data_IF_057731962414
#
_entry.id   IF_057731962414
#
_cell.length_a   1.000
_cell.length_b   1.000
_cell.length_c   1.000
_cell.angle_alpha   90.00
_cell.angle_beta   90.00
_cell.angle_gamma   90.00
#
_symmetry.space_group_name_H-M   'P 1'
#
loop_
_entity.id
_entity.type
_entity.pdbx_description
1 polymer ?
#
# COMPACT_ATOMS: atom_id res chain seq x y z
N UNK A 1 -9.84 -9.00 -2.78
CA UNK A 1 -9.63 -9.45 -4.33
C UNK A 1 -11.06 -9.21 -4.91
N UNK A 2 -12.45 -9.96 -4.27
CA UNK A 2 -13.33 -9.98 -4.73
C UNK A 2 -14.48 -9.29 -4.64
N UNK A 3 -14.09 -7.99 -4.30
CA UNK A 3 -14.83 -6.35 -4.41
C UNK A 3 -13.63 -5.70 -5.17
N UNK A 4 -13.01 -5.88 -5.28
CA UNK A 4 -12.49 -4.95 -6.56
C UNK A 4 -13.01 -5.31 -8.22
N UNK A 5 -13.02 -6.63 -8.52
CA UNK A 5 -13.65 -7.33 -9.58
C UNK A 5 -15.20 -6.53 -9.94
N UNK A 6 -16.20 -6.57 -8.91
CA UNK A 6 -17.52 -6.12 -8.67
C UNK A 6 -17.62 -4.85 -8.93
N UNK A 7 -17.13 -3.75 -7.73
CA UNK A 7 -17.05 -2.59 -7.71
C UNK A 7 -16.02 -2.29 -8.75
N UNK A 8 -15.63 -2.49 -9.89
CA UNK A 8 -14.73 -1.85 -10.47
C UNK A 8 -15.56 -0.51 -11.03
N UNK A 9 -16.88 -0.78 -11.91
CA UNK A 9 -17.36 0.70 -12.06
C UNK A 9 -17.03 1.84 -11.31
N UNK A 10 -18.08 1.31 -10.07
CA UNK A 10 -18.16 2.72 -9.06
C UNK A 10 -16.79 3.10 -8.57
N UNK A 11 -15.31 2.25 -7.97
CA UNK A 11 -13.67 2.89 -8.21
C UNK A 11 -13.69 3.44 -9.80
N UNK A 12 -14.15 3.41 -10.76
CA UNK A 12 -13.40 4.00 -11.98
C UNK A 12 -14.18 5.18 -12.06
N UNK A 13 -15.52 5.45 -11.39
CA UNK A 13 -16.71 6.68 -11.55
C UNK A 13 -15.43 7.97 -10.34
N UNK A 14 -15.44 6.89 -8.58
CA UNK A 14 -15.22 7.33 -7.83
C UNK A 14 -13.27 8.12 -8.09
N UNK A 15 -12.98 7.44 -8.49
CA UNK A 15 -11.26 7.66 -7.86
C UNK A 15 -10.56 8.06 -9.43
N UNK A 16 -11.20 8.02 -11.00
CA UNK A 16 -11.09 8.30 -12.16
C UNK A 16 -10.39 9.74 -12.51
N UNK A 17 -11.38 10.53 -11.70
CA UNK A 17 -10.72 12.07 -11.74
C UNK A 17 -9.78 12.44 -10.88
N UNK A 18 -9.17 11.40 -9.88
CA UNK A 18 -7.98 11.63 -9.09
C UNK A 18 -6.32 11.03 -9.71
N UNK A 19 -6.72 9.61 -10.50
CA UNK A 19 -6.49 8.85 -11.31
C UNK A 19 -5.12 9.61 -12.11
N UNK A 20 -4.09 9.22 -12.65
CA UNK A 20 -3.39 10.29 -13.88
C UNK A 20 -4.19 9.74 -15.11
N UNK A 21 -4.00 10.27 -16.27
CA UNK A 21 -4.60 10.08 -17.17
C UNK A 21 -3.64 9.20 -17.92
N UNK A 22 -2.89 8.83 -18.03
CA UNK A 22 -2.11 7.64 -18.36
C UNK A 22 -0.89 7.30 -17.45
N UNK A 23 -0.45 5.64 -17.56
CA UNK A 23 0.81 6.07 -16.51
C UNK A 23 1.77 6.23 -16.93
N UNK A 24 2.83 7.09 -16.27
CA UNK A 24 4.11 7.77 -16.61
C UNK A 24 4.86 6.55 -16.90
N UNK A 25 5.35 6.62 -18.37
CA UNK A 25 6.42 5.83 -18.61
C UNK A 25 8.06 5.97 -17.94
N UNK A 26 8.44 7.02 -17.80
CA UNK A 26 9.30 6.84 -16.58
C UNK A 26 9.17 6.64 -15.60
N UNK A 27 8.03 6.03 -14.65
CA UNK A 27 8.10 5.57 -13.39
C UNK A 27 8.67 4.10 -13.22
N UNK A 28 9.36 3.61 -12.75
CA UNK A 28 10.39 2.35 -12.53
C UNK A 28 9.36 1.22 -11.56
N UNK A 29 9.53 0.29 -11.83
CA UNK A 29 8.90 -0.78 -10.42
C UNK A 29 9.51 -0.57 -9.07
N UNK A 30 10.67 0.21 -9.44
CA UNK A 30 11.80 0.50 -8.24
C UNK A 30 11.01 1.42 -7.58
N UNK A 31 10.64 2.52 -8.36
CA UNK A 31 9.70 3.65 -7.45
C UNK A 31 8.79 3.10 -7.11
N UNK A 32 7.73 2.47 -7.56
CA UNK A 32 6.61 1.97 -7.32
C UNK A 32 6.65 1.04 -5.68
N UNK A 33 7.79 0.11 -6.24
CA UNK A 33 8.35 -0.13 -4.74
C UNK A 33 8.57 0.41 -3.70
N UNK A 34 9.25 1.42 -3.73
CA UNK A 34 10.05 2.12 -2.79
C UNK A 34 8.80 3.33 -2.34
N UNK A 35 7.84 3.87 -2.99
CA UNK A 35 6.50 4.27 -2.81
C UNK A 35 5.65 3.46 -1.42
N UNK A 36 5.55 2.12 -1.74
CA UNK A 36 4.81 1.26 -1.24
C UNK A 36 5.60 1.23 -0.34
N UNK A 37 6.83 1.03 0.06
CA UNK A 37 7.79 0.51 1.28
C UNK A 37 7.64 1.53 2.39
N UNK A 38 7.43 3.10 1.46
CA UNK A 38 7.32 4.23 2.53
C UNK A 38 5.67 4.03 2.94
N UNK A 39 4.99 3.73 2.41
CA UNK A 39 3.31 3.71 3.02
C UNK A 39 2.89 3.00 3.79
N UNK A 40 3.50 1.76 3.71
CA UNK A 40 3.59 0.20 4.45
C UNK A 40 3.67 0.69 6.16
N UNK A 41 4.95 1.22 6.82
CA UNK A 41 5.42 1.60 7.91
C UNK A 41 4.26 2.96 8.20
N UNK A 42 3.79 3.77 7.55
CA UNK A 42 3.03 5.05 7.66
C UNK A 42 2.08 4.27 8.34
N UNK A 43 1.34 3.62 7.98
CA UNK A 43 -0.11 2.82 8.03
C UNK A 43 0.01 1.81 9.38
N UNK A 44 0.97 1.33 9.27
CA UNK A 44 1.00 0.30 10.43
C UNK A 44 1.18 0.93 11.69
N UNK A 45 2.29 1.73 11.59
CA UNK A 45 3.20 2.30 12.59
C UNK A 45 2.24 3.26 13.30
N UNK A 46 1.40 3.86 12.86
CA UNK A 46 0.44 4.80 13.58
C UNK A 46 -0.18 3.97 14.71
N UNK A 47 -1.25 3.05 14.26
CA UNK A 47 -1.69 1.27 15.29
C UNK A 47 -0.46 1.49 16.32
N UNK A 48 0.54 1.33 16.12
CA UNK A 48 1.68 0.58 17.04
C UNK A 48 1.69 1.49 17.58
N UNK A 49 1.88 2.83 17.39
CA UNK A 49 2.52 4.05 18.51
C UNK A 49 1.51 4.50 19.36
N UNK A 50 -0.03 3.75 19.02
CA UNK A 50 -1.10 3.98 19.85
C UNK A 50 -1.24 3.05 20.65
N UNK A 51 -0.88 2.03 20.52
CA UNK A 51 -1.08 0.65 21.32
C UNK A 51 0.22 0.99 22.45
N UNK A 52 1.29 1.03 22.01
CA UNK A 52 2.42 1.42 22.73
C UNK A 52 2.38 2.60 23.56
N UNK A 53 1.39 3.21 23.40
CA UNK A 53 0.84 4.88 24.20
C UNK A 53 -0.18 4.29 25.29
N UNK A 54 -1.27 3.50 24.73
CA UNK A 54 -2.21 3.21 25.61
C UNK A 54 -2.02 1.85 27.02
N UNK A 55 -1.31 1.05 25.76
CA UNK A 55 -1.51 -0.81 26.42
C UNK A 55 -0.54 -0.66 27.28
N UNK A 56 -0.37 -1.18 29.03
CA UNK A 56 1.01 -1.55 29.45
C UNK A 56 1.50 -2.74 29.27
N UNK A 57 2.86 -2.64 29.13
CA UNK A 57 3.53 -4.06 28.78
C UNK A 57 3.84 -4.70 27.23
N UNK A 58 3.19 -3.78 26.48
CA UNK A 58 2.82 -4.02 24.54
C UNK A 58 4.26 -4.65 24.07
N UNK A 59 4.32 -5.51 23.64
CA UNK A 59 6.05 -6.05 23.21
C UNK A 59 6.70 -5.10 21.82
N UNK A 60 7.33 -4.52 22.12
CA UNK A 60 8.38 -3.41 20.90
C UNK A 60 8.25 -4.66 19.54
N UNK A 61 8.75 -5.97 19.96
CA UNK A 61 8.99 -6.89 19.45
C UNK A 61 7.55 -7.44 17.97
N UNK A 62 6.53 -7.26 18.83
CA UNK A 62 5.23 -7.35 17.99
C UNK A 62 5.27 -6.13 16.78
N UNK A 63 5.30 -5.51 17.33
CA UNK A 63 5.08 -3.63 16.86
C UNK A 63 6.27 -3.46 15.61
N UNK A 64 7.49 -4.51 15.55
CA UNK A 64 8.17 -4.20 14.22
C UNK A 64 8.14 -5.09 13.73
N UNK A 65 7.84 -6.19 14.09
CA UNK A 65 7.25 -7.71 13.15
C UNK A 65 5.95 -7.11 12.58
N UNK A 66 5.17 -6.51 13.02
CA UNK A 66 3.97 -5.97 12.06
C UNK A 66 4.23 -4.55 11.28
N UNK A 67 4.89 -3.68 11.62
CA UNK A 67 5.56 -2.87 10.18
C UNK A 67 6.08 -3.24 9.43
N UNK A 68 7.11 -4.47 9.98
CA UNK A 68 7.64 -4.74 8.34
C UNK A 68 7.02 -5.92 7.56
N UNK A 69 6.06 -6.86 8.28
CA UNK A 69 5.29 -7.19 7.54
C UNK A 69 4.22 -6.41 6.56
N UNK A 70 3.81 -4.88 7.22
CA UNK A 70 3.04 -3.72 6.62
C UNK A 70 3.69 -3.15 5.90
N UNK A 71 5.02 -3.33 5.24
CA UNK A 71 5.98 -2.59 4.56
C UNK A 71 6.33 -3.29 3.16
N UNK A 72 6.43 -4.69 3.39
CA UNK A 72 7.00 -5.70 2.75
C UNK A 72 5.30 -5.68 1.74
N UNK A 73 4.46 -5.83 2.89
CA UNK A 73 3.09 -6.14 1.51
C UNK A 73 2.61 -5.01 0.90
N UNK A 74 2.81 -3.93 1.45
CA UNK A 74 2.68 -2.35 0.36
C UNK A 74 3.41 -2.21 -0.32
N UNK A 75 4.78 -2.56 -0.74
CA UNK A 75 5.67 -2.50 -1.37
C UNK A 75 5.73 -3.43 -2.48
N UNK A 76 5.42 -4.82 -2.02
CA UNK A 76 4.86 -5.67 -3.26
C UNK A 76 3.22 -5.38 -3.80
N UNK A 77 2.46 -5.04 -3.29
CA UNK A 77 1.54 -4.59 -3.45
C UNK A 77 1.37 -3.56 -4.81
N UNK A 78 2.03 -2.51 -4.36
CA UNK A 78 2.50 -1.43 -5.14
C UNK A 78 3.61 -2.07 -6.59
N UNK A 79 4.36 -2.72 -6.17
CA UNK A 79 5.52 -3.43 -7.68
C UNK A 79 4.17 -3.98 -8.17
N UNK A 80 3.25 -4.74 -7.47
CA UNK A 80 2.36 -5.71 -8.81
C UNK A 80 1.31 -4.94 -9.18
N UNK A 81 0.58 -3.76 -9.05
CA UNK A 81 -0.18 -2.70 -9.50
C UNK A 81 0.35 -2.23 -10.84
N UNK A 82 1.82 -1.63 -10.68
CA UNK A 82 2.90 -1.14 -11.57
C UNK A 82 2.89 -2.21 -12.87
N UNK A 83 3.65 -3.61 -12.43
CA UNK A 83 3.04 -4.40 -13.71
C UNK A 83 2.05 -4.42 -14.05
N UNK A 84 1.32 -4.57 -13.17
CA UNK A 84 -0.45 -5.18 -14.03
C UNK A 84 -0.75 -4.22 -14.87
N UNK A 85 -0.58 -3.10 -14.62
CA UNK A 85 -1.03 -1.51 -15.40
C UNK A 85 0.01 -1.60 -16.64
N UNK A 86 0.92 -2.36 -16.52
CA UNK A 86 2.20 -1.77 -17.26
C UNK A 86 2.21 -3.59 -18.46
N UNK A 87 1.68 -4.69 -18.14
CA UNK A 87 0.72 -5.70 -18.76
C UNK A 87 -0.31 -5.64 -19.47
N UNK A 88 -1.34 -5.30 -18.83
CA UNK A 88 -2.60 -4.97 -19.46
C UNK A 88 -3.27 -3.71 -19.61
N UNK A 89 -2.73 -2.22 -19.77
CA UNK A 89 -2.63 -1.00 -19.21
C UNK A 89 -2.58 -0.60 -20.86
#
# INVERSE_FOLDING_TARGET
>A
MWLGLIARSFYRDQLGSLMLPSPNPAASIATAFLHGAILGPAAYGTYDITNLATLRNWPLATSLDDMAWGTALTALTAAGGYLAVRFFG
#
